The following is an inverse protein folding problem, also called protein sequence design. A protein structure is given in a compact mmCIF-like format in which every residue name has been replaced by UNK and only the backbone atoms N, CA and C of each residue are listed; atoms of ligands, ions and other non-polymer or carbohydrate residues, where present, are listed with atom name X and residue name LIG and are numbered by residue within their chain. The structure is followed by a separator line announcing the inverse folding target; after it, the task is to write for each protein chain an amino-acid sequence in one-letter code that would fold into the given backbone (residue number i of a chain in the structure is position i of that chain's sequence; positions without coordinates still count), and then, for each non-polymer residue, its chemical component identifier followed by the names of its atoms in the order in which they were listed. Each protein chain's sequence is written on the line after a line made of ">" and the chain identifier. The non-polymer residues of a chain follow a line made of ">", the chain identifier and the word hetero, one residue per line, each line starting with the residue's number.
data_IF_876327619920
#
_entry.id   IF_876327619920
#
_cell.length_a   1.000
_cell.length_b   1.000
_cell.length_c   1.000
_cell.angle_alpha   90.00
_cell.angle_beta   90.00
_cell.angle_gamma   90.00
#
_symmetry.space_group_name_H-M   'P 1'
#
loop_
_entity.id
_entity.type
_entity.pdbx_description
1 polymer ?
#
# COMPACT_ATOMS: atom_id res chain seq x y z
N UNK A 1 -34.61 42.35 17.08
CA UNK A 1 -34.54 40.89 16.45
C UNK A 1 -33.01 40.93 16.52
N UNK A 2 -32.36 39.83 17.64
CA UNK A 2 -31.14 39.99 17.59
C UNK A 2 -30.53 38.50 17.68
N UNK A 3 -30.38 38.39 16.64
CA UNK A 3 -29.75 36.72 16.06
C UNK A 3 -28.16 36.83 16.39
N UNK A 4 -28.47 36.37 18.10
CA UNK A 4 -27.51 36.46 18.58
C UNK A 4 -27.13 34.18 18.26
N UNK A 5 -26.19 33.92 17.52
CA UNK A 5 -25.53 32.14 17.46
C UNK A 5 -24.72 31.89 18.22
N UNK A 6 -24.68 31.27 19.27
CA UNK A 6 -24.13 30.98 20.45
C UNK A 6 -22.13 31.17 19.51
N UNK A 7 -21.47 31.31 20.45
CA UNK A 7 -19.88 31.04 19.53
C UNK A 7 -19.87 30.02 19.75
N UNK A 8 -19.46 29.15 18.60
CA UNK A 8 -18.27 28.05 18.18
C UNK A 8 -17.39 27.71 19.05
N UNK A 9 -17.42 26.37 19.07
CA UNK A 9 -16.58 26.42 20.63
C UNK A 9 -15.33 26.46 19.84
N UNK A 10 -14.32 26.42 20.41
CA UNK A 10 -12.93 26.23 19.41
C UNK A 10 -12.83 24.95 19.48
N UNK A 11 -11.95 24.53 18.14
CA UNK A 11 -11.39 23.22 18.13
C UNK A 11 -10.41 22.65 19.14
N UNK A 12 -10.98 22.07 19.91
CA UNK A 12 -9.96 21.33 21.45
C UNK A 12 -8.49 21.16 20.45
N UNK A 13 -7.63 22.03 20.80
CA UNK A 13 -5.72 21.52 20.30
C UNK A 13 -5.89 20.71 20.78
N UNK A 14 -5.53 19.23 20.25
CA UNK A 14 -4.78 18.16 21.05
C UNK A 14 -4.67 16.67 20.96
N UNK A 15 -6.02 16.06 20.75
CA UNK A 15 -6.04 14.58 20.32
C UNK A 15 -4.79 14.16 19.44
N UNK A 16 -3.75 14.13 19.61
CA UNK A 16 -2.37 13.23 19.69
C UNK A 16 -3.46 12.02 19.92
N UNK A 17 -3.63 10.74 19.44
CA UNK A 17 -4.07 9.85 19.68
C UNK A 17 -2.83 8.97 19.34
N UNK A 18 -1.90 8.30 20.21
CA UNK A 18 -0.83 7.60 20.19
C UNK A 18 -1.45 6.40 19.30
N UNK A 19 -2.52 5.56 20.25
CA UNK A 19 -3.10 4.17 19.41
C UNK A 19 -3.52 4.16 18.55
N UNK A 20 -3.80 5.23 17.51
CA UNK A 20 -4.17 5.38 16.21
C UNK A 20 -2.90 5.39 15.34
N UNK A 21 -1.89 5.84 15.54
CA UNK A 21 -0.57 6.18 15.04
C UNK A 21 -0.42 4.62 15.34
N UNK A 22 -0.15 3.95 16.34
CA UNK A 22 0.06 2.43 16.56
C UNK A 22 -0.29 1.68 15.50
N UNK A 23 -1.47 1.67 15.74
CA UNK A 23 -2.58 1.02 14.63
C UNK A 23 -1.80 1.29 13.15
N UNK A 24 -1.75 2.34 13.04
CA UNK A 24 -1.54 2.56 11.37
C UNK A 24 -0.46 2.26 11.05
N UNK A 25 0.60 2.61 12.01
CA UNK A 25 1.84 1.63 12.05
C UNK A 25 2.26 -0.11 11.69
N UNK A 26 1.20 -0.49 12.49
CA UNK A 26 1.28 -1.96 12.62
C UNK A 26 0.40 -2.41 11.17
N UNK A 27 -0.71 -1.35 10.98
CA UNK A 27 -1.12 -1.80 9.15
C UNK A 27 -0.39 -2.29 8.35
N UNK A 28 0.55 -0.94 8.12
CA UNK A 28 1.87 -0.60 7.48
C UNK A 28 2.35 -1.69 7.19
N UNK A 29 3.34 -2.12 7.80
CA UNK A 29 4.07 -3.14 8.54
C UNK A 29 3.41 -4.66 8.34
N UNK A 30 2.02 -4.76 8.61
CA UNK A 30 1.46 -6.48 8.00
C UNK A 30 1.12 -6.10 6.09
N UNK A 31 1.14 -4.99 5.92
CA UNK A 31 0.74 -4.07 4.19
C UNK A 31 1.70 -4.95 4.32
N UNK A 32 3.57 -4.45 4.46
CA UNK A 32 4.77 -4.25 3.82
C UNK A 32 5.45 -5.66 4.08
N UNK A 33 4.94 -6.51 4.65
CA UNK A 33 5.38 -8.14 5.33
C UNK A 33 4.93 -9.09 3.92
N UNK A 34 3.68 -8.57 3.95
CA UNK A 34 2.69 -9.09 2.65
C UNK A 34 2.57 -8.97 1.31
N UNK A 35 3.23 -7.26 1.07
CA UNK A 35 3.98 -7.18 -0.51
C UNK A 35 5.34 -8.03 -0.14
N UNK A 36 6.18 -7.96 0.61
CA UNK A 36 7.57 -8.53 0.54
C UNK A 36 7.59 -10.47 -0.15
N UNK A 37 6.66 -10.87 0.71
CA UNK A 37 6.46 -12.15 0.62
C UNK A 37 5.96 -12.50 -0.51
N UNK A 38 4.81 -11.58 -1.28
CA UNK A 38 4.12 -11.82 -2.16
C UNK A 38 5.44 -12.18 -3.54
N UNK A 39 6.34 -10.59 -3.43
CA UNK A 39 7.15 -10.08 -4.63
C UNK A 39 8.03 -11.32 -4.36
N UNK A 40 8.34 -11.68 -2.98
CA UNK A 40 9.29 -13.23 -3.07
C UNK A 40 8.78 -13.91 -3.81
N UNK A 41 7.88 -14.78 -3.89
CA UNK A 41 7.08 -15.95 -4.31
C UNK A 41 6.99 -15.47 -5.73
N UNK A 42 6.75 -14.40 -6.42
CA UNK A 42 6.88 -14.07 -7.68
C UNK A 42 8.08 -14.68 -8.40
N UNK A 43 9.02 -14.03 -7.80
CA UNK A 43 10.59 -14.47 -8.00
C UNK A 43 11.41 -15.59 -8.47
N UNK A 44 10.08 -15.99 -7.33
CA UNK A 44 10.96 -17.95 -7.10
C UNK A 44 9.89 -18.39 -8.11
N UNK A 45 9.35 -17.93 -8.38
CA UNK A 45 8.10 -18.09 -9.85
C UNK A 45 8.75 -18.17 -11.03
N UNK A 46 9.31 -17.13 -10.98
CA UNK A 46 9.53 -16.53 -12.57
C UNK A 46 10.74 -17.13 -12.02
N UNK A 47 12.18 -17.38 -11.12
CA UNK A 47 13.03 -18.50 -11.44
C UNK A 47 12.96 -19.85 -11.62
N UNK A 48 12.03 -20.27 -11.56
CA UNK A 48 11.89 -21.89 -11.72
C UNK A 48 10.91 -21.94 -13.57
N UNK A 49 10.57 -21.10 -13.67
CA UNK A 49 9.91 -20.46 -15.20
C UNK A 49 11.25 -20.25 -16.18
N UNK A 50 12.42 -19.55 -15.71
CA UNK A 50 13.72 -19.50 -16.17
C UNK A 50 14.51 -20.79 -16.49
N UNK A 51 14.23 -21.60 -15.66
CA UNK A 51 15.15 -22.86 -15.94
C UNK A 51 14.13 -23.65 -17.01
N UNK A 52 12.79 -23.91 -16.84
CA UNK A 52 12.02 -24.27 -17.73
C UNK A 52 12.58 -24.02 -19.36
N UNK A 53 12.64 -22.54 -19.51
CA UNK A 53 12.75 -21.97 -21.02
C UNK A 53 14.36 -22.15 -21.45
N UNK A 54 15.47 -21.72 -20.54
CA UNK A 54 16.69 -22.41 -20.56
C UNK A 54 16.95 -23.78 -20.80
N UNK A 55 15.47 -24.55 -21.29
CA UNK A 55 15.67 -25.70 -21.08
C UNK A 55 16.44 -25.90 -23.00
N UNK A 56 17.42 -27.26 -23.36
CA UNK A 56 17.76 -27.45 -24.84
C UNK A 56 17.05 -27.59 -25.86
N UNK A 57 15.65 -28.16 -25.41
CA UNK A 57 14.59 -28.57 -26.51
C UNK A 57 13.62 -28.80 -25.02
N UNK A 58 12.81 -27.68 -25.76
CA UNK A 58 11.86 -27.15 -25.01
C UNK A 58 10.48 -27.48 -25.70
N UNK A 59 9.88 -28.51 -25.08
CA UNK A 59 8.66 -29.24 -25.85
C UNK A 59 7.58 -27.73 -25.79
N UNK A 60 6.53 -28.63 -27.07
CA UNK A 60 5.93 -27.15 -27.40
C UNK A 60 5.17 -26.75 -26.38
N UNK A 61 4.27 -27.51 -25.11
CA UNK A 61 3.51 -27.97 -24.47
C UNK A 61 4.21 -26.89 -23.28
N UNK A 62 5.07 -27.00 -22.72
CA UNK A 62 6.11 -26.67 -21.97
C UNK A 62 6.13 -25.32 -22.22
N UNK A 63 6.55 -24.88 -23.44
CA UNK A 63 6.47 -23.58 -23.54
C UNK A 63 4.75 -22.53 -23.53
N UNK A 64 3.96 -23.62 -23.82
CA UNK A 64 2.79 -22.71 -23.77
C UNK A 64 2.30 -23.06 -22.39
N UNK A 65 2.42 -23.76 -21.33
CA UNK A 65 2.48 -23.90 -19.92
C UNK A 65 3.67 -22.48 -19.38
N UNK A 66 4.41 -22.45 -19.89
CA UNK A 66 5.61 -21.56 -19.37
C UNK A 66 4.71 -20.01 -20.10
N UNK A 67 3.74 -19.70 -20.95
CA UNK A 67 3.53 -18.59 -21.17
C UNK A 67 2.16 -18.23 -20.67
N UNK A 68 1.26 -19.55 -20.00
CA UNK A 68 0.14 -19.12 -19.05
C UNK A 68 0.55 -18.94 -17.56
N UNK A 69 2.00 -19.46 -17.07
CA UNK A 69 2.81 -19.38 -16.01
C UNK A 69 3.24 -17.39 -15.72
N UNK A 70 3.41 -17.28 -16.98
CA UNK A 70 4.00 -15.81 -17.35
C UNK A 70 3.08 -14.88 -16.54
N UNK A 71 1.58 -15.20 -17.67
CA UNK A 71 0.55 -14.64 -17.17
C UNK A 71 -0.08 -14.52 -16.05
N UNK A 72 0.12 -15.62 -14.67
CA UNK A 72 -0.82 -15.83 -13.16
C UNK A 72 0.52 -14.89 -12.52
N UNK A 73 1.50 -14.72 -13.14
CA UNK A 73 2.71 -14.03 -12.64
C UNK A 73 2.45 -12.67 -13.05
N UNK A 74 2.46 -11.70 -13.68
CA UNK A 74 1.64 -10.50 -14.28
C UNK A 74 0.11 -10.05 -13.27
N UNK A 75 -0.49 -11.11 -13.45
CA UNK A 75 -2.02 -11.06 -12.86
C UNK A 75 -1.67 -11.01 -11.24
N UNK A 76 -0.54 -11.66 -10.77
CA UNK A 76 -0.30 -11.82 -9.46
C UNK A 76 0.34 -10.08 -8.95
N UNK A 77 1.28 -9.80 -9.54
CA UNK A 77 2.29 -8.87 -9.70
C UNK A 77 0.85 -7.12 -9.49
N UNK A 78 -0.16 -7.42 -10.83
CA UNK A 78 -0.51 -5.99 -10.86
C UNK A 78 -1.74 -5.95 -9.64
N UNK A 79 -2.17 -7.19 -8.85
CA UNK A 79 -2.76 -7.19 -7.12
C UNK A 79 -1.65 -6.80 -6.09
N UNK A 80 -0.60 -7.12 -6.57
CA UNK A 80 0.66 -6.59 -5.53
C UNK A 80 0.74 -5.17 -5.30
N UNK A 81 1.02 -4.39 -6.50
CA UNK A 81 0.76 -3.27 -7.00
C UNK A 81 0.12 -2.96 -6.30
N UNK A 82 -1.55 -2.71 -6.71
CA UNK A 82 -2.64 -1.97 -6.47
C UNK A 82 -2.50 -2.32 -4.83
N UNK A 83 -2.70 -3.62 -4.05
CA UNK A 83 -2.98 -3.41 -2.36
C UNK A 83 -1.71 -2.84 -1.70
N UNK A 84 -0.57 -2.48 -2.67
CA UNK A 84 0.47 -1.85 -1.51
C UNK A 84 0.50 -0.22 -2.23
N UNK A 85 0.06 0.19 -3.46
CA UNK A 85 -0.70 1.35 -3.85
C UNK A 85 -2.38 2.19 -2.75
N UNK A 86 -2.88 1.32 -2.39
CA UNK A 86 -4.05 1.35 -1.47
C UNK A 86 -3.70 1.52 0.36
N UNK A 87 -2.71 0.84 0.14
CA UNK A 87 -1.86 0.83 1.48
C UNK A 87 -1.54 2.26 1.94
N UNK A 88 -0.55 2.65 0.72
CA UNK A 88 0.31 3.71 0.87
C UNK A 88 -0.51 4.93 1.07
N UNK A 89 -1.87 4.90 0.00
CA UNK A 89 -2.99 6.36 0.12
C UNK A 89 -3.52 6.15 1.53
N UNK A 90 -4.25 5.14 2.19
CA UNK A 90 -4.53 5.24 3.23
C UNK A 90 -3.52 5.78 3.88
N UNK A 91 -2.36 5.49 4.42
CA UNK A 91 -1.41 6.00 4.97
C UNK A 91 -1.55 7.56 4.88
N UNK A 92 -1.15 8.11 3.59
CA UNK A 92 -0.93 9.48 2.97
C UNK A 92 -2.17 10.12 3.60
N UNK A 93 -3.22 9.98 3.25
CA UNK A 93 -4.82 10.69 3.68
C UNK A 93 -4.97 10.67 5.18
N UNK A 94 -4.05 9.85 6.38
CA UNK A 94 -3.64 10.12 7.09
C UNK A 94 -2.79 11.23 7.95
N UNK A 95 -1.86 11.29 7.33
CA UNK A 95 -0.67 11.68 7.12
C UNK A 95 -1.65 13.37 6.70
N UNK A 96 -2.45 13.69 5.47
CA UNK A 96 -2.93 14.92 5.07
C UNK A 96 -3.90 15.51 5.31
N UNK A 97 -4.21 14.82 6.67
CA UNK A 97 -5.80 15.35 7.32
C UNK A 97 -5.17 16.58 8.35
N UNK A 98 -5.57 18.08 7.82
CA UNK A 98 -4.91 19.32 8.15
C UNK A 98 -5.32 19.15 9.90
N UNK A 99 -4.41 19.09 10.68
CA UNK A 99 -4.10 20.14 11.72
C UNK A 99 -3.90 21.60 10.99
N UNK A 100 -4.74 22.44 10.80
CA UNK A 100 -4.63 23.34 10.37
C UNK A 100 -3.44 24.24 11.18
N UNK A 101 -2.46 24.64 10.50
CA UNK A 101 -1.43 25.01 11.47
C UNK A 101 -1.10 27.11 10.68
N UNK A 102 -2.15 27.77 10.70
CA UNK A 102 -1.67 28.90 10.09
C UNK A 102 -0.60 29.65 11.31
N UNK A 103 0.83 29.48 10.77
CA UNK A 103 1.99 29.84 11.22
C UNK A 103 1.53 31.47 11.71
N UNK A 104 1.33 32.05 12.80
CA UNK A 104 1.37 33.40 13.60
C UNK A 104 2.95 33.68 13.51
N UNK A 105 3.52 34.38 13.05
CA UNK A 105 4.94 35.04 13.01
C UNK A 105 5.19 35.75 13.98
N UNK A 106 6.10 35.48 14.97
CA UNK A 106 6.16 36.39 16.27
C UNK A 106 6.49 38.00 15.90
N UNK A 107 6.16 38.69 15.93
CA UNK A 107 6.20 40.79 16.87
C UNK A 107 5.43 41.32 17.48
#
# INVERSE_FOLDING_TARGET
>A
MTDASPPIPPPRSGDFDPTRLADSQAAYMDSNDRLIRRLFDIGLRLHTLRAEIDHPDPAPERMRAAGTAVGEILDGLDIVIRDAGLAMLSLAREHTAPGNGDGGTVR
#
